data_IF_201700532329
#
_entry.id   IF_201700532329
#
_cell.length_a   1.000
_cell.length_b   1.000
_cell.length_c   1.000
_cell.angle_alpha   90.00
_cell.angle_beta   90.00
_cell.angle_gamma   90.00
#
_symmetry.space_group_name_H-M   'P 1'
#
loop_
_entity.id
_entity.type
_entity.pdbx_description
1 polymer ?
#
# COMPACT_ATOMS: atom_id res chain seq x y z
N UNK A 1 13.46 -59.82 -64.04
CA UNK A 1 13.37 -58.74 -63.71
C UNK A 1 13.79 -58.35 -62.52
N UNK A 2 14.82 -58.25 -61.88
CA UNK A 2 14.89 -57.56 -60.38
C UNK A 2 14.23 -56.19 -60.11
N UNK A 3 13.28 -55.84 -59.41
CA UNK A 3 13.47 -54.66 -58.99
C UNK A 3 13.52 -54.66 -57.73
N UNK A 4 14.61 -53.30 -57.14
CA UNK A 4 15.22 -53.30 -55.68
C UNK A 4 14.17 -51.67 -55.73
N UNK A 5 13.22 -51.84 -53.93
CA UNK A 5 12.99 -51.14 -53.95
C UNK A 5 13.51 -50.60 -52.68
N UNK A 6 14.20 -49.61 -52.23
CA UNK A 6 15.06 -48.98 -51.89
C UNK A 6 14.17 -48.38 -50.45
N UNK A 7 14.10 -48.84 -49.04
CA UNK A 7 13.49 -48.49 -48.23
C UNK A 7 14.40 -47.03 -47.94
N UNK A 8 13.47 -45.94 -47.64
CA UNK A 8 13.89 -44.45 -47.06
C UNK A 8 14.03 -45.32 -45.53
N UNK A 9 15.15 -45.20 -44.48
CA UNK A 9 15.26 -45.20 -42.72
C UNK A 9 14.86 -43.42 -42.92
N UNK A 10 14.11 -42.99 -42.44
CA UNK A 10 14.18 -41.55 -41.96
C UNK A 10 14.26 -41.80 -40.22
N UNK A 11 15.60 -41.21 -40.24
CA UNK A 11 15.81 -41.35 -38.64
C UNK A 11 15.32 -39.95 -37.85
N UNK A 12 14.31 -40.32 -37.26
CA UNK A 12 14.05 -39.17 -35.95
C UNK A 12 14.93 -38.77 -35.21
N UNK A 13 15.37 -38.03 -35.27
CA UNK A 13 16.49 -37.27 -34.25
C UNK A 13 15.45 -37.24 -32.94
N UNK A 14 15.92 -38.22 -32.04
CA UNK A 14 15.10 -38.15 -30.48
C UNK A 14 15.56 -36.57 -30.16
N UNK A 15 15.29 -35.44 -30.44
CA UNK A 15 15.69 -34.33 -29.73
C UNK A 15 15.45 -34.90 -27.93
N UNK A 16 16.28 -34.43 -26.76
CA UNK A 16 16.13 -35.01 -26.22
C UNK A 16 15.21 -34.17 -25.14
N UNK A 17 14.65 -34.30 -25.39
CA UNK A 17 13.13 -33.61 -24.66
C UNK A 17 13.14 -34.87 -23.06
N UNK A 18 14.29 -34.71 -22.48
CA UNK A 18 14.22 -34.65 -21.42
C UNK A 18 12.57 -34.59 -20.20
N UNK A 19 12.25 -35.78 -20.13
CA UNK A 19 10.80 -35.49 -19.79
C UNK A 19 10.69 -34.74 -18.50
N UNK A 20 9.64 -33.65 -18.41
CA UNK A 20 9.94 -32.88 -16.87
C UNK A 20 10.18 -33.78 -15.70
N UNK A 21 11.08 -33.97 -15.02
CA UNK A 21 10.89 -34.79 -14.02
C UNK A 21 9.59 -34.28 -12.77
N UNK A 22 8.70 -35.32 -12.60
CA UNK A 22 7.45 -35.26 -12.15
C UNK A 22 7.77 -34.67 -10.74
N UNK A 23 7.08 -33.51 -9.91
CA UNK A 23 7.54 -33.44 -8.93
C UNK A 23 7.41 -33.93 -7.87
N UNK A 24 7.80 -34.43 -7.07
CA UNK A 24 7.83 -35.26 -5.41
C UNK A 24 7.44 -34.71 -4.52
N UNK A 25 6.34 -35.54 -3.67
CA UNK A 25 5.78 -34.77 -2.64
C UNK A 25 6.70 -35.47 -1.05
N UNK A 26 7.37 -34.99 -0.60
CA UNK A 26 7.71 -35.21 1.06
C UNK A 26 7.03 -34.97 1.97
N UNK A 27 6.92 -35.42 2.96
CA UNK A 27 5.77 -35.12 4.26
C UNK A 27 6.56 -35.20 5.31
N UNK A 28 6.46 -33.89 6.04
CA UNK A 28 7.39 -34.24 7.60
C UNK A 28 6.62 -34.91 8.62
N UNK A 29 7.36 -36.41 9.03
CA UNK A 29 6.75 -37.13 10.20
C UNK A 29 7.33 -36.60 11.44
N UNK A 30 8.74 -36.47 11.53
CA UNK A 30 9.19 -36.05 12.63
C UNK A 30 9.54 -36.71 13.53
N UNK A 31 9.61 -38.26 12.83
CA UNK A 31 9.53 -39.42 13.94
C UNK A 31 10.65 -39.63 14.51
N UNK A 32 12.01 -39.63 14.41
CA UNK A 32 13.21 -39.81 14.94
C UNK A 32 13.48 -38.93 15.53
N UNK A 33 13.99 -37.30 15.14
CA UNK A 33 14.60 -35.85 15.35
C UNK A 33 14.24 -35.16 14.44
N UNK A 34 14.96 -33.94 14.31
CA UNK A 34 14.45 -32.85 13.73
C UNK A 34 15.13 -32.37 11.99
N UNK A 35 15.98 -33.58 12.18
CA UNK A 35 17.13 -33.50 10.88
C UNK A 35 16.58 -34.33 9.46
N UNK A 36 16.57 -33.59 8.01
CA UNK A 36 15.58 -33.62 7.03
C UNK A 36 16.67 -34.31 6.28
N UNK A 37 17.49 -34.75 6.29
CA UNK A 37 18.48 -35.57 5.58
C UNK A 37 18.24 -37.08 6.46
N UNK A 38 17.46 -37.22 7.50
CA UNK A 38 17.01 -38.61 8.05
C UNK A 38 15.50 -39.15 7.01
N UNK A 39 15.71 -40.41 6.28
CA UNK A 39 14.56 -41.26 6.26
C UNK A 39 13.13 -40.82 6.67
N UNK A 40 13.88 -41.46 7.95
CA UNK A 40 12.72 -41.58 8.63
C UNK A 40 11.50 -40.64 9.41
N UNK A 41 12.33 -39.17 9.53
CA UNK A 41 11.72 -38.39 9.93
C UNK A 41 10.95 -38.16 8.32
N UNK A 42 10.48 -38.29 7.49
CA UNK A 42 9.63 -38.31 6.64
C UNK A 42 8.68 -39.90 5.91
N UNK A 43 7.71 -39.32 5.66
CA UNK A 43 6.58 -40.69 5.25
C UNK A 43 7.02 -41.13 4.37
N UNK A 44 7.19 -42.43 4.34
CA UNK A 44 7.93 -43.23 3.44
C UNK A 44 9.28 -43.86 3.73
N UNK A 45 9.96 -43.64 4.77
CA UNK A 45 10.90 -43.59 5.21
C UNK A 45 12.59 -43.29 3.68
N UNK A 46 12.02 -42.06 3.29
CA UNK A 46 13.14 -41.49 2.12
C UNK A 46 13.08 -40.53 2.55
N UNK A 47 14.12 -39.72 2.82
CA UNK A 47 14.76 -38.29 2.99
C UNK A 47 14.73 -37.38 1.53
N UNK A 48 14.21 -36.35 1.09
CA UNK A 48 14.40 -35.30 0.31
C UNK A 48 15.65 -35.84 -0.61
N UNK A 49 16.08 -35.28 -1.79
CA UNK A 49 17.33 -35.33 -1.61
C UNK A 49 17.99 -33.70 -2.55
N UNK A 50 16.89 -32.86 -2.52
CA UNK A 50 17.20 -31.83 -2.86
C UNK A 50 17.84 -31.29 -4.15
N UNK A 51 17.34 -31.87 -5.19
CA UNK A 51 17.51 -31.91 -6.81
C UNK A 51 16.49 -30.31 -7.19
N UNK A 52 15.28 -29.79 -6.20
CA UNK A 52 14.82 -29.06 -7.14
C UNK A 52 13.33 -29.09 -7.39
N UNK A 53 13.28 -30.48 -7.40
CA UNK A 53 11.86 -31.19 -8.43
C UNK A 53 11.11 -31.43 -6.54
N UNK A 54 11.40 -31.78 -5.64
CA UNK A 54 10.68 -31.96 -4.51
C UNK A 54 9.47 -30.86 -3.97
N UNK A 55 8.18 -31.09 -4.02
CA UNK A 55 7.49 -30.57 -2.59
C UNK A 55 7.78 -30.86 -1.29
N UNK A 56 8.23 -29.96 -0.18
CA UNK A 56 8.10 -30.43 0.94
C UNK A 56 6.94 -29.80 1.94
N UNK A 57 6.37 -31.14 2.61
CA UNK A 57 4.97 -30.85 3.45
C UNK A 57 5.11 -30.83 5.00
N UNK A 58 5.13 -30.11 5.62
CA UNK A 58 5.12 -29.86 7.33
C UNK A 58 3.80 -30.11 7.53
N UNK A 59 3.11 -31.46 7.87
CA UNK A 59 1.52 -31.35 8.39
C UNK A 59 1.59 -30.96 9.33
N UNK A 60 0.08 -31.04 10.29
CA UNK A 60 -0.61 -30.60 11.57
C UNK A 60 -0.40 -31.61 11.95
N UNK A 61 0.06 -31.83 13.20
CA UNK A 61 0.13 -32.34 14.14
C UNK A 61 1.45 -33.50 14.61
N UNK A 62 2.46 -33.35 13.46
CA UNK A 62 3.97 -33.47 13.55
C UNK A 62 4.80 -32.60 14.41
N UNK A 63 6.14 -33.73 15.64
CA UNK A 63 6.17 -32.82 16.19
C UNK A 63 7.24 -31.23 15.72
N UNK A 64 6.99 -30.63 16.59
CA UNK A 64 6.66 -28.91 15.59
C UNK A 64 7.32 -27.79 16.05
N UNK A 65 9.13 -28.32 16.77
CA UNK A 65 9.32 -26.91 17.47
C UNK A 65 10.74 -26.51 16.64
N UNK A 66 11.36 -26.97 16.75
CA UNK A 66 12.52 -27.00 15.14
C UNK A 66 12.88 -28.08 13.94
N UNK A 67 13.07 -27.61 12.84
CA UNK A 67 13.74 -28.93 12.04
C UNK A 67 14.69 -28.04 11.67
N UNK A 68 15.53 -29.25 11.18
CA UNK A 68 17.02 -28.69 11.00
C UNK A 68 16.85 -28.88 9.64
N UNK A 69 17.16 -28.84 8.43
CA UNK A 69 17.45 -28.93 7.09
C UNK A 69 19.04 -29.35 6.80
N UNK A 70 19.65 -30.51 7.50
CA UNK A 70 21.38 -30.48 6.80
C UNK A 70 21.62 -30.87 5.81
N UNK A 71 20.53 -30.66 4.84
CA UNK A 71 21.40 -30.58 3.11
C UNK A 71 21.70 -29.61 2.93
N UNK A 72 23.14 -29.65 2.43
CA UNK A 72 24.28 -28.50 1.82
C UNK A 72 23.09 -27.81 1.14
N UNK A 73 23.91 -26.88 1.01
CA UNK A 73 22.38 -26.13 -0.68
C UNK A 73 21.86 -26.27 -1.54
N UNK A 74 20.87 -27.49 -0.75
CA UNK A 74 19.76 -28.04 -1.55
C UNK A 74 18.72 -27.03 -2.53
N UNK A 75 18.16 -27.40 -3.65
CA UNK A 75 16.76 -27.17 -4.10
C UNK A 75 15.62 -27.80 -4.14
N UNK A 76 14.68 -27.06 -3.19
CA UNK A 76 13.12 -27.64 -3.94
C UNK A 76 12.38 -26.67 -4.53
N UNK A 77 11.33 -27.43 -4.75
CA UNK A 77 9.99 -26.88 -6.18
C UNK A 77 9.11 -25.86 -4.61
N UNK A 78 8.80 -26.00 -3.59
CA UNK A 78 8.15 -25.97 -2.81
C UNK A 78 8.19 -26.08 -1.08
N UNK A 79 7.86 -24.98 -0.45
CA UNK A 79 7.76 -25.86 1.30
C UNK A 79 6.10 -25.36 1.82
N UNK A 80 5.11 -26.11 2.22
CA UNK A 80 4.07 -25.90 2.33
C UNK A 80 3.86 -26.69 4.23
N UNK A 81 3.58 -25.26 4.92
CA UNK A 81 3.27 -25.63 6.50
C UNK A 81 1.63 -25.56 6.19
N UNK A 82 1.50 -26.47 6.88
CA UNK A 82 -0.34 -26.77 7.30
C UNK A 82 -0.40 -26.92 8.89
N UNK A 83 1.15 -27.20 9.80
CA UNK A 83 0.87 -26.82 11.56
C UNK A 83 1.11 -25.71 11.69
N UNK A 84 1.26 -25.29 12.82
CA UNK A 84 1.34 -23.70 13.37
C UNK A 84 2.64 -24.17 14.81
N UNK A 85 3.22 -23.35 14.66
CA UNK A 85 4.78 -23.43 15.91
C UNK A 85 5.50 -23.67 15.16
N UNK A 86 6.10 -24.11 13.82
CA UNK A 86 7.12 -24.41 13.30
C UNK A 86 8.34 -23.80 13.13
N UNK A 87 9.61 -23.85 13.64
CA UNK A 87 10.55 -23.37 13.16
C UNK A 87 11.36 -24.20 12.29
N UNK A 88 11.36 -23.89 11.03
CA UNK A 88 12.15 -24.41 9.76
C UNK A 88 13.88 -23.81 9.92
N UNK A 89 14.89 -23.74 10.44
CA UNK A 89 16.24 -23.58 10.56
C UNK A 89 17.08 -24.38 10.13
N UNK A 90 18.08 -23.54 9.14
CA UNK A 90 19.17 -24.05 8.46
C UNK A 90 20.61 -23.83 8.09
N UNK A 91 21.41 -24.37 6.99
CA UNK A 91 21.65 -23.43 6.04
C UNK A 91 20.68 -23.59 4.65
N UNK A 92 21.53 -22.55 3.86
CA UNK A 92 20.70 -21.86 3.05
C UNK A 92 20.14 -22.76 1.65
N UNK A 93 18.73 -22.22 1.30
CA UNK A 93 18.44 -23.33 0.00
C UNK A 93 17.92 -22.60 -0.97
N UNK A 94 17.30 -23.02 -2.23
CA UNK A 94 16.86 -22.52 -3.42
C UNK A 94 15.87 -22.94 -3.59
N UNK A 95 14.59 -21.90 -3.73
CA UNK A 95 13.31 -22.26 -4.08
C UNK A 95 12.78 -22.05 -5.68
N UNK A 96 12.36 -23.00 -5.59
CA UNK A 96 11.68 -23.21 -7.35
C UNK A 96 10.34 -22.70 -7.58
N UNK A 97 9.94 -23.30 -8.46
CA UNK A 97 8.16 -22.64 -9.08
C UNK A 97 6.65 -22.85 -7.88
N UNK A 98 7.38 -23.67 -7.22
CA UNK A 98 6.11 -23.91 -6.10
C UNK A 98 6.56 -23.27 -5.16
N UNK A 99 7.37 -22.46 -4.40
CA UNK A 99 7.32 -21.34 -3.76
C UNK A 99 7.18 -21.64 -2.29
N UNK A 100 6.67 -20.85 -1.52
CA UNK A 100 6.00 -21.18 0.12
C UNK A 100 4.47 -21.19 0.27
N UNK A 101 4.55 -21.81 1.07
CA UNK A 101 3.02 -21.75 1.77
C UNK A 101 2.69 -22.20 3.12
N UNK A 102 1.94 -21.21 3.53
CA UNK A 102 1.82 -21.75 5.20
C UNK A 102 -0.13 -22.03 4.79
N UNK A 103 -0.49 -22.95 5.07
CA UNK A 103 -2.18 -22.69 5.22
C UNK A 103 -2.44 -23.37 6.83
N UNK A 104 -1.44 -22.91 7.72
CA UNK A 104 -2.15 -23.39 9.21
C UNK A 104 -3.55 -22.48 9.34
N UNK A 105 -4.23 -23.12 10.17
CA UNK A 105 -5.39 -22.17 10.69
C UNK A 105 -5.40 -20.97 11.36
N UNK A 106 -4.56 -21.07 12.10
CA UNK A 106 -3.78 -19.93 13.10
C UNK A 106 -2.92 -20.00 13.79
N UNK A 107 -1.60 -18.83 13.98
CA UNK A 107 -0.70 -18.89 15.12
C UNK A 107 0.46 -18.32 13.90
N UNK A 108 1.80 -18.61 14.64
CA UNK A 108 3.02 -18.28 14.23
C UNK A 108 3.70 -19.70 13.45
N UNK A 109 4.25 -19.47 12.04
CA UNK A 109 5.95 -20.14 11.57
C UNK A 109 6.65 -19.16 11.35
N UNK A 110 8.11 -19.90 11.87
CA UNK A 110 9.21 -19.53 11.33
C UNK A 110 9.77 -19.88 10.05
N UNK A 111 10.67 -19.58 8.99
CA UNK A 111 11.91 -19.81 8.27
C UNK A 111 13.01 -19.04 8.64
N UNK A 112 13.76 -19.96 9.13
CA UNK A 112 15.13 -18.53 9.66
C UNK A 112 16.53 -18.96 8.91
N UNK A 113 16.56 -19.92 8.52
CA UNK A 113 17.35 -19.84 6.96
C UNK A 113 17.29 -18.78 6.30
N UNK A 114 18.58 -19.09 5.16
CA UNK A 114 18.60 -18.21 3.79
C UNK A 114 17.60 -18.83 2.76
N UNK A 115 16.97 -18.29 2.31
CA UNK A 115 16.41 -18.50 0.89
C UNK A 115 16.25 -17.80 -0.48
N UNK A 116 17.03 -18.67 -1.47
CA UNK A 116 17.51 -17.87 -2.66
C UNK A 116 16.12 -18.36 -3.63
N UNK A 117 15.83 -16.72 -4.36
CA UNK A 117 15.03 -16.33 -5.75
C UNK A 117 15.46 -16.75 -6.95
N UNK A 118 15.63 -17.87 -7.48
CA UNK A 118 15.91 -17.90 -9.36
C UNK A 118 15.09 -16.41 -9.95
N UNK A 119 14.22 -16.79 -9.97
CA UNK A 119 12.83 -15.68 -10.62
C UNK A 119 11.75 -15.19 -9.19
N UNK A 120 10.54 -14.82 -9.91
CA UNK A 120 9.30 -14.42 -8.76
C UNK A 120 8.74 -15.75 -8.32
N UNK A 121 8.74 -16.09 -7.23
CA UNK A 121 8.16 -17.02 -5.98
C UNK A 121 6.66 -16.64 -5.64
N UNK A 122 5.54 -17.21 -5.35
CA UNK A 122 4.72 -17.34 -4.69
C UNK A 122 4.91 -17.48 -3.16
N UNK A 123 4.40 -16.71 -2.49
CA UNK A 123 4.68 -16.62 -0.68
C UNK A 123 3.06 -16.50 -0.70
N UNK A 124 2.25 -17.71 -0.21
CA UNK A 124 0.84 -17.76 0.26
C UNK A 124 0.89 -18.11 1.69
N UNK A 125 -0.02 -17.13 2.47
CA UNK A 125 -0.18 -17.23 3.94
C UNK A 125 -1.79 -17.12 4.01
N UNK A 126 -2.23 -17.90 3.98
CA UNK A 126 -3.74 -18.40 3.78
C UNK A 126 -4.80 -17.69 4.49
N UNK A 127 -4.39 -17.68 5.94
CA UNK A 127 -5.71 -17.47 6.89
C UNK A 127 -5.08 -16.26 7.67
N UNK A 128 -6.19 -15.46 7.69
CA UNK A 128 -5.57 -14.00 8.31
C UNK A 128 -5.18 -14.06 10.14
N UNK A 129 -5.34 -15.05 10.78
CA UNK A 129 -4.55 -15.37 12.13
C UNK A 129 -3.41 -16.03 11.92
N UNK A 130 -3.01 -16.08 10.94
CA UNK A 130 -1.43 -16.83 10.54
C UNK A 130 -0.32 -16.27 9.68
N UNK A 131 0.85 -16.09 10.93
CA UNK A 131 1.51 -15.19 10.56
C UNK A 131 2.90 -16.28 9.78
N UNK A 132 3.96 -15.99 9.12
CA UNK A 132 4.76 -16.66 8.53
C UNK A 132 5.98 -15.60 8.67
N UNK A 133 7.04 -15.68 10.06
CA UNK A 133 7.96 -15.18 10.21
C UNK A 133 9.58 -15.29 9.10
N UNK A 134 10.23 -14.65 8.17
CA UNK A 134 10.81 -15.29 7.07
C UNK A 134 12.18 -14.24 7.95
N UNK A 135 13.12 -14.99 9.09
CA UNK A 135 14.00 -14.18 9.44
C UNK A 135 15.32 -14.66 9.09
N UNK A 136 16.02 -15.48 7.97
CA UNK A 136 16.68 -15.44 7.27
C UNK A 136 16.39 -14.63 6.05
N UNK A 137 17.80 -14.22 5.14
CA UNK A 137 18.11 -13.44 3.97
C UNK A 137 17.32 -14.14 2.84
N UNK A 138 16.37 -13.65 2.22
CA UNK A 138 15.89 -13.87 0.79
C UNK A 138 16.81 -12.98 0.08
N UNK A 139 17.78 -14.12 -1.22
CA UNK A 139 18.22 -13.63 -2.32
C UNK A 139 18.11 -13.75 -3.11
N UNK A 140 18.56 -13.54 -4.06
CA UNK A 140 18.31 -14.12 -6.04
C UNK A 140 18.22 -12.74 -6.53
N UNK A 141 17.77 -13.12 -8.02
CA UNK A 141 17.28 -11.75 -8.51
C UNK A 141 15.78 -11.84 -8.65
N UNK A 142 15.06 -12.90 -8.22
CA UNK A 142 13.40 -13.08 -8.04
C UNK A 142 12.99 -12.03 -7.16
N UNK A 143 11.90 -11.83 -7.10
CA UNK A 143 10.94 -11.71 -5.92
C UNK A 143 10.49 -12.19 -5.06
N UNK A 144 8.93 -11.85 -4.75
CA UNK A 144 8.06 -12.55 -4.27
C UNK A 144 6.39 -11.74 -4.44
N UNK A 145 5.47 -12.75 -4.67
CA UNK A 145 3.85 -12.27 -4.31
C UNK A 145 3.03 -12.86 -3.68
N UNK A 146 3.07 -12.14 -2.42
CA UNK A 146 2.33 -12.07 -1.47
C UNK A 146 1.12 -12.23 -1.69
N UNK A 147 -0.25 -13.76 -1.40
CA UNK A 147 -1.64 -13.65 -1.69
C UNK A 147 -1.69 -14.42 -0.19
N UNK A 148 -3.23 -14.75 0.40
CA UNK A 148 -3.74 -15.30 1.45
C UNK A 148 -3.93 -14.14 2.49
N UNK A 149 -4.88 -14.54 3.21
CA UNK A 149 -5.55 -13.22 4.11
C UNK A 149 -4.02 -13.16 5.21
N UNK A 150 -3.25 -14.18 5.21
CA UNK A 150 -2.57 -13.94 6.62
C UNK A 150 -0.99 -12.58 6.60
N UNK A 151 -0.18 -12.94 7.74
CA UNK A 151 1.01 -12.30 7.36
C UNK A 151 2.44 -12.74 7.18
N UNK A 152 3.13 -12.11 6.04
CA UNK A 152 4.31 -12.32 6.19
C UNK A 152 5.43 -11.59 6.66
N UNK A 153 6.02 -11.78 8.08
CA UNK A 153 7.30 -10.54 8.51
C UNK A 153 8.48 -11.23 8.06
N UNK A 154 9.29 -10.26 7.11
CA UNK A 154 10.53 -10.07 6.39
C UNK A 154 11.35 -9.32 7.90
N UNK A 155 12.28 -9.90 8.63
CA UNK A 155 12.83 -9.40 9.40
C UNK A 155 14.28 -9.89 8.87
N UNK A 156 14.90 -10.02 8.14
CA UNK A 156 15.83 -10.17 7.73
C UNK A 156 16.76 -9.13 6.89
N UNK A 157 17.49 -8.55 6.76
CA UNK A 157 18.28 -7.35 5.85
C UNK A 157 18.52 -8.57 4.55
N UNK A 158 17.16 -8.27 3.33
CA UNK A 158 17.31 -8.81 2.48
C UNK A 158 18.22 -8.66 1.22
N UNK A 159 18.53 -9.48 0.43
CA UNK A 159 19.49 -9.17 -0.71
C UNK A 159 18.70 -8.69 -2.29
N UNK A 160 17.58 -9.41 -2.15
CA UNK A 160 17.16 -10.25 -3.62
C UNK A 160 16.42 -8.98 -4.24
N UNK A 161 16.78 -8.95 -5.63
CA UNK A 161 16.50 -7.42 -6.79
C UNK A 161 15.06 -7.62 -7.12
N UNK A 162 14.55 -8.34 -7.36
CA UNK A 162 13.26 -8.52 -8.30
C UNK A 162 12.07 -7.64 -7.53
N UNK A 163 10.56 -7.82 -8.28
CA UNK A 163 9.42 -7.25 -7.35
C UNK A 163 9.01 -7.44 -6.57
N UNK A 164 8.45 -6.93 -5.28
CA UNK A 164 7.47 -7.17 -4.21
C UNK A 164 5.99 -7.25 -4.57
N UNK A 165 5.60 -7.97 -4.69
CA UNK A 165 3.93 -7.71 -5.23
C UNK A 165 2.80 -8.35 -4.36
N UNK A 166 2.23 -7.28 -3.74
CA UNK A 166 1.12 -7.94 -2.39
C UNK A 166 -0.28 -7.84 -2.82
N UNK A 167 -1.23 -9.13 -3.13
CA UNK A 167 -1.92 -8.95 -3.87
C UNK A 167 -2.99 -9.25 -2.80
N UNK A 168 -2.28 -9.59 -1.71
CA UNK A 168 -3.56 -9.91 -0.26
C UNK A 168 -2.89 -10.03 1.05
N UNK A 169 -3.40 -9.88 2.24
CA UNK A 169 -2.98 -10.01 3.34
C UNK A 169 -2.35 -8.92 4.01
N UNK A 170 -0.83 -9.59 4.65
CA UNK A 170 0.00 -8.51 4.82
C UNK A 170 1.76 -8.74 4.88
N UNK A 171 2.33 -7.85 4.66
CA UNK A 171 3.85 -8.22 4.62
C UNK A 171 3.98 -7.00 5.44
N UNK A 172 4.95 -7.08 6.45
CA UNK A 172 5.68 -6.82 7.82
C UNK A 172 6.82 -6.48 7.78
N UNK A 173 7.42 -5.31 7.87
CA UNK A 173 9.20 -4.86 7.59
C UNK A 173 9.11 -3.90 8.39
N UNK A 174 10.44 -3.98 8.94
CA UNK A 174 10.85 -3.05 9.87
C UNK A 174 12.24 -2.06 9.54
N UNK A 175 12.51 -2.17 7.96
CA UNK A 175 13.82 -1.38 7.79
C UNK A 175 13.63 -1.52 6.06
N UNK A 176 13.40 -0.46 5.08
CA UNK A 176 13.72 -0.43 3.75
C UNK A 176 14.46 -1.90 2.99
N UNK A 177 15.55 -2.61 3.75
CA UNK A 177 16.45 -3.44 3.87
C UNK A 177 15.53 -4.85 3.80
N UNK A 178 14.54 -4.87 4.55
CA UNK A 178 13.25 -6.27 4.47
C UNK A 178 12.53 -6.44 2.78
N UNK A 179 13.09 -4.95 2.06
CA UNK A 179 11.90 -5.26 0.32
C UNK A 179 13.16 -5.86 -0.25
N UNK A 180 14.86 -6.71 0.47
CA UNK A 180 15.42 -6.66 -0.90
C UNK A 180 16.46 -5.38 -1.45
N UNK A 181 17.36 -5.59 -2.15
CA UNK A 181 18.39 -4.42 -2.89
C UNK A 181 17.61 -3.34 -3.13
N UNK A 182 18.04 -2.02 -3.12
CA UNK A 182 17.33 -1.33 -3.59
C UNK A 182 17.92 -0.69 -4.87
N UNK A 183 16.75 -0.48 -5.57
CA UNK A 183 17.67 -0.30 -7.26
C UNK A 183 18.07 0.79 -7.39
N UNK A 184 19.61 0.73 -8.20
CA UNK A 184 20.66 2.02 -8.54
C UNK A 184 19.73 3.57 -8.89
N UNK A 185 19.10 3.55 -9.51
CA UNK A 185 18.06 4.12 -10.40
C UNK A 185 16.75 3.80 -9.58
N UNK A 186 15.47 4.98 -10.21
CA UNK A 186 13.86 4.89 -9.65
C UNK A 186 13.53 3.86 -11.27
N UNK A 187 12.76 3.06 -10.94
CA UNK A 187 12.28 1.71 -11.20
C UNK A 187 10.37 2.06 -10.54
N UNK A 188 9.61 2.06 -11.72
CA UNK A 188 8.44 1.61 -11.38
C UNK A 188 8.23 0.23 -11.04
N UNK A 189 7.33 0.54 -10.21
CA UNK A 189 6.57 -1.23 -9.66
C UNK A 189 7.44 -2.24 -9.18
N UNK A 190 8.53 -1.37 -8.32
CA UNK A 190 9.51 -2.62 -7.45
C UNK A 190 8.74 -2.64 -6.02
N UNK A 191 7.43 -1.95 -5.52
CA UNK A 191 6.41 -3.12 -5.19
C UNK A 191 5.57 -2.50 -5.52
N UNK A 192 4.58 -3.72 -5.67
CA UNK A 192 3.06 -3.66 -6.47
C UNK A 192 2.12 -4.37 -5.50
N UNK A 193 1.00 -3.06 -5.70
CA UNK A 193 -0.02 -3.34 -4.84
C UNK A 193 -1.54 -4.35 -5.55
N UNK A 194 -1.62 -5.06 -5.60
CA UNK A 194 -2.51 -5.90 -5.98
C UNK A 194 -4.37 -5.79 -4.98
N UNK A 195 -3.91 -5.50 -3.91
CA UNK A 195 -4.80 -5.87 -2.99
C UNK A 195 -4.48 -5.94 -1.22
N UNK A 196 -3.24 -6.10 -1.11
CA UNK A 196 -2.89 -6.12 0.34
C UNK A 196 -2.01 -5.05 1.32
N UNK A 197 -1.34 -5.28 1.84
CA UNK A 197 -0.79 -4.01 2.80
C UNK A 197 0.53 -4.39 3.59
N UNK A 198 1.29 -3.36 3.04
CA UNK A 198 2.42 -3.33 3.49
C UNK A 198 2.54 -2.82 5.13
N UNK A 199 2.81 -3.28 6.11
CA UNK A 199 2.93 -3.07 7.44
C UNK A 199 4.33 -2.49 8.01
N UNK A 200 4.26 -1.42 8.32
CA UNK A 200 6.15 -0.95 8.98
C UNK A 200 6.21 -0.62 10.72
N UNK A 201 6.78 -1.77 11.21
CA UNK A 201 6.86 -1.67 12.11
C UNK A 201 7.75 -0.86 13.15
N UNK A 202 8.72 0.02 12.26
CA UNK A 202 9.57 0.80 13.10
C UNK A 202 9.65 2.31 11.86
N UNK A 203 10.66 3.17 12.71
CA UNK A 203 10.77 4.39 12.20
C UNK A 203 12.08 4.54 10.82
N UNK A 204 12.14 4.45 9.49
CA UNK A 204 12.71 4.50 8.68
C UNK A 204 12.22 5.49 7.09
N UNK A 205 13.39 5.49 6.45
CA UNK A 205 12.90 6.42 4.66
C UNK A 205 12.73 4.91 3.98
N UNK A 206 12.13 4.69 3.10
CA UNK A 206 12.00 3.93 2.24
C UNK A 206 12.67 4.50 0.98
N UNK A 207 13.26 3.75 0.48
CA UNK A 207 14.31 4.31 -0.55
C UNK A 207 13.51 4.47 -1.86
N UNK A 208 13.90 5.99 -2.63
CA UNK A 208 13.11 6.50 -3.57
C UNK A 208 13.03 6.05 -4.55
N UNK A 209 14.18 5.12 -4.87
CA UNK A 209 14.10 4.09 -6.32
C UNK A 209 12.83 3.52 -6.52
N UNK A 210 12.35 2.88 -5.32
CA UNK A 210 11.63 1.97 -5.46
C UNK A 210 10.03 2.68 -5.49
N UNK A 211 9.82 2.39 -7.07
CA UNK A 211 8.64 3.37 -7.80
C UNK A 211 7.42 2.20 -7.14
N UNK A 212 6.35 2.69 -6.22
CA UNK A 212 5.46 1.94 -6.14
C UNK A 212 4.29 2.01 -7.37
N UNK A 213 3.52 0.96 -7.33
CA UNK A 213 2.36 0.78 -8.51
C UNK A 213 1.03 0.50 -7.89
N UNK A 214 0.08 0.87 -7.91
CA UNK A 214 -1.10 0.44 -7.56
C UNK A 214 -1.81 0.02 -8.79
N UNK A 215 -1.80 -1.17 -8.81
CA UNK A 215 -2.99 -2.14 -9.64
C UNK A 215 -4.02 -2.34 -9.41
N UNK A 216 -4.29 -2.48 -7.97
CA UNK A 216 -5.66 -2.95 -7.49
C UNK A 216 -5.55 -1.42 -6.15
N UNK A 217 -6.25 -2.15 -4.86
CA UNK A 217 -6.24 -1.37 -3.57
C UNK A 217 -4.71 -1.13 -2.91
N UNK A 218 -4.36 -0.44 -2.74
CA UNK A 218 -2.77 -0.51 -1.93
C UNK A 218 -2.87 -0.39 -0.50
N UNK A 219 -2.67 -0.48 0.62
CA UNK A 219 -2.80 -0.40 2.10
C UNK A 219 -1.05 -0.14 2.60
N UNK A 220 -1.11 0.53 3.14
CA UNK A 220 0.06 1.15 4.13
C UNK A 220 -0.33 1.39 5.57
N UNK A 221 0.38 0.52 5.88
CA UNK A 221 0.06 0.67 7.73
C UNK A 221 1.32 0.69 8.42
N UNK A 222 1.26 1.83 9.19
CA UNK A 222 2.05 2.41 10.11
C UNK A 222 1.83 2.20 11.58
N UNK A 223 2.80 1.28 12.53
CA UNK A 223 2.64 1.48 13.80
C UNK A 223 2.63 1.92 14.90
N UNK A 224 1.97 2.29 15.47
CA UNK A 224 2.06 3.56 16.36
C UNK A 224 3.56 3.86 17.00
N UNK A 225 3.34 5.40 16.96
CA UNK A 225 4.39 5.88 17.39
C UNK A 225 5.75 5.53 16.32
N UNK A 226 5.32 4.88 15.09
CA UNK A 226 6.33 5.09 13.89
C UNK A 226 6.53 5.62 12.78
N UNK A 227 7.06 6.66 11.99
CA UNK A 227 7.11 7.61 10.68
C UNK A 227 7.70 6.31 9.42
N UNK A 228 6.75 6.20 8.54
CA UNK A 228 7.38 5.61 7.34
C UNK A 228 7.68 7.13 6.22
N UNK A 229 8.47 7.35 6.11
CA UNK A 229 8.81 8.49 4.95
C UNK A 229 9.45 7.83 3.33
N UNK A 230 8.54 7.89 2.38
CA UNK A 230 8.80 7.80 1.33
C UNK A 230 8.81 8.74 0.14
N UNK A 231 10.14 8.80 -0.38
CA UNK A 231 10.45 9.90 -1.65
C UNK A 231 10.27 9.50 -3.03
N UNK A 232 9.94 8.02 -3.39
CA UNK A 232 9.61 7.81 -4.54
C UNK A 232 8.29 8.31 -5.06
N UNK A 233 8.10 7.70 -6.28
CA UNK A 233 6.58 7.54 -7.36
C UNK A 233 5.88 6.47 -6.83
N UNK A 234 4.36 6.90 -5.70
CA UNK A 234 3.21 6.58 -6.35
C UNK A 234 2.67 6.33 -7.34
N UNK A 235 2.47 5.42 -8.46
CA UNK A 235 1.51 5.02 -9.66
C UNK A 235 -0.11 4.64 -9.68
N UNK A 236 -0.21 4.86 -10.84
CA UNK A 236 -1.31 3.29 -11.36
C UNK A 236 -2.84 3.86 -10.79
N UNK A 237 -3.87 2.98 -11.26
CA UNK A 237 -5.36 3.46 -11.09
C UNK A 237 -5.77 3.21 -10.00
N UNK A 238 -5.36 2.28 -9.34
CA UNK A 238 -5.52 1.97 -7.46
C UNK A 238 -5.67 2.47 -6.57
N UNK A 239 -6.69 2.65 -5.60
CA UNK A 239 -6.58 3.42 -4.21
C UNK A 239 -5.39 3.40 -3.05
N UNK A 240 -5.33 4.52 -2.70
CA UNK A 240 -4.02 4.25 -1.58
C UNK A 240 -4.72 4.57 -0.33
N UNK A 241 -4.46 3.28 0.58
CA UNK A 241 -4.95 3.36 1.54
C UNK A 241 -4.36 3.53 2.78
N UNK A 242 -3.83 4.57 3.86
CA UNK A 242 -3.41 4.65 4.60
C UNK A 242 -3.86 4.39 6.34
N UNK A 243 -3.52 3.78 6.67
CA UNK A 243 -4.32 3.09 8.12
C UNK A 243 -2.95 3.02 9.21
N UNK A 244 -3.03 2.50 10.54
CA UNK A 244 -2.15 2.03 11.73
C UNK A 244 -1.78 3.51 12.35
N UNK A 245 -1.60 3.87 13.36
CA UNK A 245 -1.83 4.70 14.35
C UNK A 245 -0.60 5.48 13.91
N UNK A 246 0.64 5.27 13.35
CA UNK A 246 1.87 5.98 12.81
C UNK A 246 1.61 7.20 11.49
N UNK A 247 2.60 7.50 11.03
CA UNK A 247 2.66 8.88 10.09
C UNK A 247 3.19 8.13 9.16
N UNK A 248 2.82 8.39 8.04
CA UNK A 248 3.06 8.43 6.23
C UNK A 248 3.59 9.50 6.17
N UNK A 249 4.74 9.71 5.25
CA UNK A 249 5.67 10.73 4.72
C UNK A 249 5.66 10.44 3.57
N UNK A 250 4.76 11.40 2.51
CA UNK A 250 4.73 11.26 0.87
C UNK A 250 5.52 12.61 0.61
N UNK A 251 6.45 12.39 0.19
CA UNK A 251 7.98 13.57 -0.37
C UNK A 251 7.98 13.32 -1.73
N UNK A 252 7.36 12.27 -2.27
CA UNK A 252 7.16 12.21 -3.80
C UNK A 252 6.18 12.76 -4.56
N UNK A 253 6.12 13.10 -5.63
CA UNK A 253 5.47 13.61 -6.71
C UNK A 253 4.61 12.65 -7.09
N UNK A 254 3.45 12.22 -6.60
CA UNK A 254 2.75 10.98 -7.24
C UNK A 254 1.58 11.03 -8.05
N UNK A 255 1.60 10.04 -8.89
CA UNK A 255 0.60 10.31 -10.42
C UNK A 255 -0.65 9.23 -10.06
N UNK A 256 -0.65 8.72 -9.13
CA UNK A 256 -2.07 8.15 -9.01
C UNK A 256 -2.70 8.06 -8.99
N UNK A 257 -4.56 7.77 -9.90
CA UNK A 257 -5.14 8.50 -9.95
C UNK A 257 -6.97 8.04 -9.22
N UNK A 258 -6.51 6.81 -8.30
CA UNK A 258 -7.03 6.31 -7.40
C UNK A 258 -7.23 7.00 -6.15
N UNK A 259 -8.29 6.93 -5.31
CA UNK A 259 -8.82 7.51 -4.22
C UNK A 259 -7.55 7.32 -3.18
N UNK A 260 -7.65 8.44 -2.29
CA UNK A 260 -6.47 8.57 -0.89
C UNK A 260 -8.01 8.50 0.28
N UNK A 261 -7.67 7.24 0.68
CA UNK A 261 -7.97 7.34 1.99
C UNK A 261 -7.13 7.13 3.16
N UNK A 262 -7.58 8.36 4.06
CA UNK A 262 -6.83 8.07 5.98
C UNK A 262 -7.22 7.58 6.21
N UNK A 263 -7.19 6.18 6.68
CA UNK A 263 -8.39 5.74 7.94
C UNK A 263 -7.94 5.77 9.41
N UNK A 264 -6.82 5.91 9.71
CA UNK A 264 -6.03 6.36 10.40
C UNK A 264 -4.77 6.49 10.82
N UNK A 265 -4.59 7.25 11.83
CA UNK A 265 -3.30 8.13 12.15
C UNK A 265 -2.95 9.27 11.48
N UNK A 266 -1.68 9.72 10.84
CA UNK A 266 -1.47 10.52 9.57
C UNK A 266 -0.85 10.57 8.56
N UNK A 267 -1.99 11.16 7.23
CA UNK A 267 -0.93 11.03 6.28
C UNK A 267 -0.35 12.33 6.36
N UNK A 268 0.90 12.62 5.88
CA UNK A 268 1.57 13.83 5.89
C UNK A 268 2.30 13.88 4.85
N UNK A 269 2.20 15.07 4.15
CA UNK A 269 3.01 15.83 2.80
C UNK A 269 4.73 16.32 3.33
N UNK A 270 5.50 15.56 2.08
CA UNK A 270 7.12 16.05 2.42
C UNK A 270 7.59 16.85 1.45
N UNK A 271 6.58 17.29 0.20
CA UNK A 271 6.73 18.36 -1.06
C UNK A 271 5.13 18.82 -1.10
N UNK A 272 5.19 19.73 -2.33
CA UNK A 272 3.98 20.01 -3.13
C UNK A 272 3.59 19.02 -4.07
N UNK A 273 2.03 19.33 -4.24
CA UNK A 273 1.66 17.94 -5.04
C UNK A 273 2.34 16.69 -4.95
N UNK A 274 1.97 16.37 -3.45
CA UNK A 274 2.33 14.65 -2.96
C UNK A 274 1.20 13.92 -3.55
N UNK A 275 -0.16 13.74 -3.14
CA UNK A 275 -1.06 13.37 -4.12
C UNK A 275 -1.88 13.86 -5.05
N UNK A 276 -1.66 12.72 -5.54
CA UNK A 276 -2.51 12.70 -7.53
C UNK A 276 -3.65 13.57 -7.17
N UNK A 277 -3.14 14.86 -8.56
CA UNK A 277 -4.69 15.72 -8.48
C UNK A 277 -5.51 15.57 -8.57
N UNK A 278 -5.81 14.05 -9.54
CA UNK A 278 -7.29 13.96 -9.24
C UNK A 278 -8.08 13.08 -8.49
N UNK A 279 -7.26 12.44 -7.26
CA UNK A 279 -7.48 11.66 -6.33
C UNK A 279 -8.42 12.60 -5.41
N UNK A 280 -10.08 11.44 -5.43
CA UNK A 280 -10.48 11.85 -3.99
C UNK A 280 -9.87 11.85 -2.72
N UNK A 281 -9.75 12.54 -1.77
CA UNK A 281 -9.14 12.34 -0.31
C UNK A 281 -10.54 12.23 0.50
N UNK A 282 -10.53 10.81 1.53
CA UNK A 282 -11.62 11.00 2.16
C UNK A 282 -10.47 10.74 3.83
N UNK A 283 -10.97 11.48 4.83
CA UNK A 283 -10.31 11.38 5.90
C UNK A 283 -11.26 10.89 7.00
N UNK A 284 -10.59 9.95 7.61
CA UNK A 284 -11.72 8.99 9.08
C UNK A 284 -12.15 9.94 9.58
N UNK A 285 -12.77 9.63 10.51
CA UNK A 285 -12.70 10.53 12.26
C UNK A 285 -11.59 9.76 13.11
N UNK A 286 -11.23 10.72 13.57
CA UNK A 286 -9.54 10.72 14.54
C UNK A 286 -8.55 10.58 13.62
N UNK A 287 -8.67 10.49 12.29
CA UNK A 287 -7.30 10.48 10.96
C UNK A 287 -7.18 11.78 10.90
N UNK A 288 -5.70 12.25 10.28
CA UNK A 288 -4.83 13.60 9.76
C UNK A 288 -4.66 13.46 8.98
N UNK A 289 -4.75 14.35 7.92
CA UNK A 289 -4.53 14.86 6.83
C UNK A 289 -3.72 15.97 6.95
N UNK A 290 -2.27 15.96 6.71
CA UNK A 290 -1.65 17.10 7.78
C UNK A 290 -0.64 17.62 6.53
N UNK A 291 -0.75 19.06 6.10
CA UNK A 291 0.15 19.55 4.41
C UNK A 291 1.29 20.06 5.17
N UNK A 292 1.64 20.36 6.02
CA UNK A 292 3.09 20.38 7.00
C UNK A 292 3.74 21.52 5.78
N UNK A 293 3.63 22.44 5.51
CA UNK A 293 3.70 23.39 5.34
C UNK A 293 3.86 23.61 3.70
N UNK A 294 3.37 22.40 2.93
CA UNK A 294 3.08 22.27 1.33
C UNK A 294 1.70 22.50 1.28
N UNK A 295 1.45 23.41 -0.04
CA UNK A 295 -0.30 23.68 -0.93
C UNK A 295 -0.21 21.77 -1.71
N UNK A 296 -1.20 21.66 -1.58
CA UNK A 296 -1.63 20.63 -2.62
C UNK A 296 -2.92 20.74 -3.47
N UNK A 297 -2.89 19.80 -4.20
CA UNK A 297 -4.13 19.81 -5.75
C UNK A 297 -4.73 18.52 -5.37
N UNK A 298 -6.33 18.36 -4.67
CA UNK A 298 -6.91 17.04 -4.91
C UNK A 298 -8.30 16.89 -5.77
N UNK A 299 -8.59 15.77 -6.26
CA UNK A 299 -9.47 16.02 -6.92
C UNK A 299 -10.79 16.29 -6.23
N UNK A 300 -10.66 15.75 -4.47
CA UNK A 300 -12.20 16.11 -3.83
C UNK A 300 -12.18 15.92 -2.22
N UNK A 301 -12.64 16.31 -1.36
CA UNK A 301 -12.62 16.53 -0.26
C UNK A 301 -13.62 16.05 0.32
N UNK A 302 -13.39 14.67 1.52
CA UNK A 302 -14.78 13.66 2.46
C UNK A 302 -14.38 13.19 4.07
N UNK A 303 -15.12 13.33 4.47
CA UNK A 303 -14.73 12.49 5.75
C UNK A 303 -14.82 12.93 7.40
N UNK A 304 -14.80 12.78 8.40
CA UNK A 304 -15.00 13.53 9.11
C UNK A 304 -13.41 13.68 10.49
N UNK A 305 -12.47 13.52 9.55
CA UNK A 305 -11.00 13.50 10.13
C UNK A 305 -10.77 15.41 10.17
N UNK A 306 -9.36 15.40 10.50
CA UNK A 306 -8.50 16.53 10.74
C UNK A 306 -7.67 16.95 9.63
N UNK A 307 -7.67 18.02 9.13
CA UNK A 307 -6.79 18.64 8.11
C UNK A 307 -6.16 19.64 8.71
N UNK A 308 -4.82 19.67 8.72
CA UNK A 308 -3.87 20.58 8.84
C UNK A 308 -2.70 21.03 8.40
N UNK A 309 -2.01 22.01 8.85
CA UNK A 309 -0.24 22.12 8.66
C UNK A 309 0.29 22.31 9.90
N UNK A 310 1.13 21.22 10.15
CA UNK A 310 2.10 21.09 11.07
C UNK A 310 3.69 21.93 10.82
N UNK A 311 3.49 22.40 9.63
CA UNK A 311 5.06 23.29 9.53
C UNK A 311 4.71 24.76 9.49
N UNK A 312 5.47 25.54 10.13
CA UNK A 312 5.22 27.33 9.53
C UNK A 312 5.06 27.65 8.21
N UNK A 313 4.14 29.05 7.95
CA UNK A 313 4.08 29.47 6.89
C UNK A 313 2.29 29.58 6.22
N UNK A 314 1.80 29.76 5.03
CA UNK A 314 0.58 29.55 4.33
C UNK A 314 0.82 29.11 3.60
N UNK A 315 -0.75 27.92 3.52
CA UNK A 315 -0.50 26.65 2.80
C UNK A 315 -1.74 26.83 1.84
N UNK A 316 -2.06 26.52 1.06
CA UNK A 316 -3.58 26.05 0.62
C UNK A 316 -3.61 24.68 -0.07
N UNK A 317 -5.22 24.20 0.57
CA UNK A 317 -5.39 22.83 0.04
C UNK A 317 -6.85 23.38 -1.19
N UNK A 318 -6.07 22.88 -2.68
CA UNK A 318 -7.26 22.69 -3.69
C UNK A 318 -7.93 21.97 -3.71
N UNK A 319 -9.49 21.73 -3.80
CA UNK A 319 -10.06 20.74 -3.56
C UNK A 319 -11.18 20.67 -4.68
N UNK A 320 -11.79 20.08 -6.16
CA UNK A 320 -12.86 19.51 -6.70
C UNK A 320 -12.51 19.63 -8.00
N UNK A 321 -11.26 18.99 -8.58
CA UNK A 321 -10.42 18.66 -9.83
C UNK A 321 -11.81 17.94 -10.70
N UNK A 322 -12.19 17.06 -9.78
CA UNK A 322 -12.82 15.50 -9.86
C UNK A 322 -15.19 15.98 -10.20
N UNK A 323 -14.91 17.35 -10.03
CA UNK A 323 -16.65 18.01 -10.73
C UNK A 323 -17.12 17.20 -9.14
N UNK A 324 -16.80 16.14 -8.23
CA UNK A 324 -17.74 15.20 -7.72
C UNK A 324 -18.56 16.41 -6.64
N UNK A 325 -19.61 15.63 -5.28
CA UNK A 325 -20.23 16.31 -4.51
C UNK A 325 -20.11 15.64 -3.53
N UNK A 326 -18.91 15.88 -2.74
CA UNK A 326 -18.62 15.55 -1.38
C UNK A 326 -18.79 16.03 0.61
N UNK A 327 -19.09 15.73 0.83
CA UNK A 327 -19.70 16.37 2.34
C UNK A 327 -17.96 15.78 3.35
N UNK A 328 -17.45 17.19 3.61
CA UNK A 328 -16.43 17.37 4.75
C UNK A 328 -16.88 17.36 5.81
N UNK A 329 -17.07 16.62 6.91
CA UNK A 329 -17.69 16.99 8.19
C UNK A 329 -16.67 17.05 9.69
N UNK A 330 -15.60 17.18 9.06
CA UNK A 330 -14.20 17.06 10.06
C UNK A 330 -13.95 18.65 10.01
N UNK A 331 -12.54 18.78 10.76
CA UNK A 331 -11.90 20.18 10.95
C UNK A 331 -11.20 20.43 10.29
N UNK A 332 -11.21 21.26 9.21
CA UNK A 332 -10.12 21.70 8.79
C UNK A 332 -9.22 23.01 9.79
N UNK A 333 -7.91 22.90 10.23
CA UNK A 333 -7.77 24.00 11.06
C UNK A 333 -6.20 24.56 11.01
N UNK A 334 -5.95 25.39 11.71
CA UNK A 334 -4.30 25.78 11.62
C UNK A 334 -3.64 24.82 12.56
N UNK A 335 -2.22 24.36 12.13
CA UNK A 335 -1.33 24.10 12.94
C UNK A 335 -0.54 24.84 13.14
N UNK A 336 0.81 24.37 13.08
CA UNK A 336 2.01 25.69 12.68
C UNK A 336 1.55 26.99 11.99
N UNK A 337 1.51 26.12 10.47
CA UNK A 337 1.09 26.87 9.47
C UNK A 337 -0.45 27.20 9.36
N UNK A 338 -0.63 28.51 8.47
CA UNK A 338 -1.79 28.81 8.12
C UNK A 338 -2.97 28.05 7.65
N UNK A 339 -3.69 27.52 7.48
CA UNK A 339 -4.37 26.42 6.40
C UNK A 339 -5.39 27.68 5.67
N UNK A 340 -5.38 27.73 4.25
CA UNK A 340 -6.16 27.89 3.35
C UNK A 340 -6.91 27.29 2.01
N UNK A 341 -8.18 27.11 1.80
CA UNK A 341 -9.28 26.03 1.21
C UNK A 341 -9.50 27.03 -0.07
N UNK A 342 -9.09 26.17 -1.38
CA UNK A 342 -9.87 26.76 -2.59
C UNK A 342 -10.30 25.47 -3.56
N UNK A 343 -11.90 26.12 -3.68
CA UNK A 343 -12.86 24.99 -3.79
C UNK A 343 -12.92 25.62 -5.87
N UNK A 344 -12.81 24.76 -6.33
CA UNK A 344 -12.55 24.59 -7.88
C UNK A 344 -13.39 23.73 -8.55
N UNK A 345 -13.38 23.40 -10.01
CA UNK A 345 -14.48 22.49 -10.63
C UNK A 345 -16.01 22.64 -10.16
N UNK A 346 -16.96 22.00 -11.17
CA UNK A 346 -18.28 21.83 -11.29
C UNK A 346 -18.68 21.70 -10.11
N UNK A 347 -18.29 20.65 -9.36
CA UNK A 347 -19.01 20.01 -8.60
C UNK A 347 -18.90 20.70 -6.93
N UNK A 348 -19.43 20.25 -6.05
CA UNK A 348 -19.96 20.61 -4.81
C UNK A 348 -19.28 20.13 -3.81
N UNK A 349 -18.40 21.27 -2.83
CA UNK A 349 -18.08 20.75 -1.72
C UNK A 349 -19.22 21.18 -0.84
N UNK A 350 -19.59 20.07 0.74
CA UNK A 350 -20.20 20.73 1.84
C UNK A 350 -19.26 20.68 2.75
N UNK A 351 -19.17 21.55 3.47
CA UNK A 351 -18.12 21.85 5.07
C UNK A 351 -19.41 21.93 5.95
N UNK A 352 -19.70 21.10 6.56
CA UNK A 352 -20.44 21.02 7.74
C UNK A 352 -19.68 20.51 9.07
N UNK A 353 -18.35 20.11 9.36
CA UNK A 353 -17.84 20.48 10.26
C UNK A 353 -17.56 22.09 10.90
N UNK A 354 -17.03 22.42 12.04
CA UNK A 354 -16.22 23.23 12.63
C UNK A 354 -15.16 23.88 12.04
N UNK A 355 -14.71 24.40 11.25
CA UNK A 355 -13.41 24.99 10.65
C UNK A 355 -12.83 26.29 11.41
N UNK A 356 -11.42 26.02 11.86
CA UNK A 356 -11.08 27.12 12.54
C UNK A 356 -9.72 27.26 11.79
N UNK A 357 -9.52 27.01 10.24
CA UNK A 357 -8.38 27.96 10.05
C UNK A 357 -8.79 29.20 9.57
N UNK A 358 -7.81 30.28 9.45
CA UNK A 358 -7.78 31.85 9.20
C UNK A 358 -7.50 32.03 8.04
N UNK A 359 -6.87 30.99 6.95
CA UNK A 359 -6.06 31.36 5.50
C UNK A 359 -7.45 31.69 5.21
N UNK A 360 -7.26 32.65 3.92
CA UNK A 360 -8.66 32.76 2.91
C UNK A 360 -9.42 31.51 2.03
N UNK A 361 -10.67 31.38 2.51
CA UNK A 361 -11.39 30.06 1.45
C UNK A 361 -12.04 31.05 0.19
N UNK A 362 -11.15 30.61 -0.93
CA UNK A 362 -11.87 30.85 -2.36
C UNK A 362 -12.64 29.82 -3.20
N UNK A 363 -13.82 30.40 -3.32
CA UNK A 363 -14.89 29.71 -3.85
C UNK A 363 -14.72 29.94 -5.32
N UNK A 364 -14.05 29.34 -6.78
CA UNK A 364 -13.09 29.56 -7.89
C UNK A 364 -14.30 29.10 -8.89
N UNK A 365 -14.76 27.94 -8.47
CA UNK A 365 -15.94 26.84 -9.36
C UNK A 365 -17.13 26.09 -8.44
N UNK A 366 -17.85 25.86 -9.17
CA UNK A 366 -19.23 25.39 -9.18
C UNK A 366 -19.33 25.71 -7.42
N UNK A 367 -19.87 24.78 -6.29
CA UNK A 367 -20.42 25.26 -5.29
C UNK A 367 -19.64 24.96 -4.40
N UNK A 368 -19.86 25.91 -3.36
CA UNK A 368 -19.05 25.70 -1.88
C UNK A 368 -19.84 26.28 -0.92
N UNK A 369 -20.92 24.89 -0.37
CA UNK A 369 -21.38 24.99 0.92
C UNK A 369 -21.03 24.92 2.38
N UNK A 370 -21.46 25.79 2.89
CA UNK A 370 -20.89 26.02 4.13
C UNK A 370 -21.95 25.68 5.30
N UNK A 371 -22.26 24.45 6.03
CA UNK A 371 -23.63 24.42 6.35
C UNK A 371 -22.82 24.04 8.41
N UNK A 372 -21.71 24.26 8.82
CA UNK A 372 -20.84 23.97 9.48
C UNK A 372 -20.69 25.77 9.78
N UNK A 373 -18.85 26.22 10.67
CA UNK A 373 -18.13 26.97 10.32
C UNK A 373 -17.21 26.98 10.02
N UNK A 374 -16.87 28.38 9.39
CA UNK A 374 -15.48 29.27 8.51
C UNK A 374 -15.50 30.11 9.35
N UNK A 375 -16.00 30.47 10.71
CA UNK A 375 -15.76 31.84 11.11
C UNK A 375 -14.58 32.63 11.06
N UNK A 376 -13.38 32.03 11.59
CA UNK A 376 -12.16 32.60 10.86
C UNK A 376 -11.41 33.09 9.77
N UNK A 377 -12.36 32.32 8.51
CA UNK A 377 -11.81 32.37 7.63
C UNK A 377 -12.19 33.69 6.44
N UNK A 378 -12.29 34.12 6.16
CA UNK A 378 -12.52 35.61 5.04
C UNK A 378 -12.75 34.33 3.41
N UNK A 379 -14.19 34.78 3.00
CA UNK A 379 -14.74 34.29 1.65
C UNK A 379 -14.45 34.64 1.08
N UNK A 380 -13.61 34.60 -0.43
CA UNK A 380 -13.38 35.16 -1.55
C UNK A 380 -14.21 34.56 -2.63
N UNK A 381 -15.17 34.89 -3.21
CA UNK A 381 -16.39 33.98 -4.39
C UNK A 381 -15.77 34.79 -5.72
N UNK A 382 -14.70 34.36 -6.58
CA UNK A 382 -14.66 34.36 -7.61
C UNK A 382 -14.51 33.44 -9.00
N UNK A 383 -15.99 33.09 -9.15
CA UNK A 383 -16.35 32.19 -9.99
C UNK A 383 -17.51 31.15 -9.71
N UNK A 384 -17.02 30.92 -8.42
CA UNK A 384 -18.57 29.68 -7.75
C UNK A 384 -19.77 30.41 -7.36
N UNK A 385 -20.12 29.36 -6.69
CA UNK A 385 -21.09 30.07 -5.79
C UNK A 385 -20.67 29.74 -3.79
N UNK A 386 -20.92 30.56 -3.49
CA UNK A 386 -20.96 30.56 -1.92
C UNK A 386 -22.64 29.95 -1.66
N UNK A 387 -22.87 29.39 -0.82
CA UNK A 387 -23.95 28.92 -0.17
C UNK A 387 -24.16 28.13 1.22
N UNK A 388 -24.93 27.47 1.55
CA UNK A 388 -25.52 27.19 2.66
C UNK A 388 -26.14 27.77 3.86
N UNK A 389 -26.25 26.79 5.21
CA UNK A 389 -26.44 28.08 6.19
C UNK A 389 -25.71 27.96 7.67
N UNK A 390 -24.46 28.15 7.70
CA UNK A 390 -23.64 27.88 8.59
C UNK A 390 -22.98 29.14 8.59
N UNK A 391 -22.37 29.74 9.20
CA UNK A 391 -21.33 30.95 9.86
C UNK A 391 -20.04 31.25 8.31
N UNK A 392 -19.48 32.12 7.99
CA UNK A 392 -18.24 32.06 7.22
C UNK A 392 -17.82 34.01 8.17
N UNK A 393 -16.29 33.82 7.67
CA UNK A 393 -15.88 35.29 7.68
C UNK A 393 -16.02 36.33 6.97
N UNK A 394 -15.86 37.26 6.64
CA UNK A 394 -15.87 38.20 5.78
C UNK A 394 -15.74 37.71 4.53
N UNK A 395 -16.90 38.06 3.26
CA UNK A 395 -17.45 37.82 2.19
C UNK A 395 -16.66 38.78 1.50
N UNK A 396 -16.02 38.68 0.26
CA UNK A 396 -15.92 39.62 -0.68
C UNK A 396 -15.78 39.16 -2.31
N UNK A 397 -15.67 39.53 -2.99
CA UNK A 397 -15.98 39.34 -4.63
C UNK A 397 -14.72 39.99 -5.51
N UNK A 398 -14.02 39.69 -6.15
CA UNK A 398 -13.12 40.24 -6.99
C UNK A 398 -12.78 40.00 -8.17
N UNK A 399 -13.56 39.23 -8.44
CA UNK A 399 -14.11 39.51 -10.18
C UNK A 399 -15.93 38.79 -10.59
N UNK A 400 -16.01 38.82 -11.67
CA UNK A 400 -16.96 38.78 -12.14
C UNK A 400 -17.52 37.43 -12.10
N UNK A 401 -18.79 36.62 -12.05
CA UNK A 401 -19.34 35.36 -12.09
C UNK A 401 -19.55 34.48 -10.56
N UNK A 402 -19.02 34.95 -9.78
CA UNK A 402 -18.98 34.47 -8.53
C UNK A 402 -20.69 34.47 -8.08
N UNK A 403 -21.62 33.94 -7.12
CA UNK A 403 -22.50 34.01 -6.52
C UNK A 403 -22.56 34.06 -4.92
N UNK A 404 -23.39 34.56 -4.21
CA UNK A 404 -23.83 33.80 -2.87
C UNK A 404 -25.57 33.47 -2.97
N UNK A 405 -25.54 32.36 -2.76
CA UNK A 405 -27.32 31.56 -2.67
C UNK A 405 -27.46 31.09 -1.35
N UNK A 406 -27.38 31.68 0.01
CA UNK A 406 -27.86 30.94 1.22
C UNK A 406 -28.90 29.93 0.71
N UNK A 407 -28.96 28.80 1.63
CA UNK A 407 -29.60 27.98 1.85
C UNK A 407 -29.56 26.59 1.07
N UNK A 408 -30.09 25.39 1.52
CA UNK A 408 -29.95 24.56 0.57
C UNK A 408 -31.41 23.83 0.08
N UNK A 409 -31.67 24.09 -1.50
CA UNK A 409 -32.35 24.03 -2.05
C UNK A 409 -33.76 25.02 -1.44
N UNK A 410 -33.99 25.88 -1.00
CA UNK A 410 -34.99 26.67 -0.03
C UNK A 410 -34.13 27.79 0.30
N UNK A 411 -35.28 28.44 1.16
CA UNK A 411 -34.64 29.72 1.52
C UNK A 411 -33.70 29.37 3.42
N UNK A 412 -33.00 29.78 3.60
CA UNK A 412 -32.01 29.57 4.24
C UNK A 412 -30.97 31.25 4.72
N UNK A 413 -30.09 31.41 6.11
CA UNK A 413 -29.41 32.08 6.77
C UNK A 413 -28.07 31.47 6.72
N UNK A 414 -27.00 31.88 5.75
CA UNK A 414 -26.01 32.10 5.61
C UNK A 414 -25.38 33.33 6.90
N UNK A 415 -24.55 33.15 7.82
CA UNK A 415 -24.29 34.69 8.43
C UNK A 415 -22.61 34.44 8.19
N UNK A 416 -22.27 35.97 7.95
CA UNK A 416 -20.84 36.40 7.66
C UNK A 416 -20.28 37.57 8.56
N UNK A 417 -19.49 37.86 8.43
CA UNK A 417 -18.64 39.32 8.82
C UNK A 417 -19.39 40.40 7.68
N UNK A 418 -17.95 41.03 7.52
CA UNK A 418 -18.12 42.16 6.56
C UNK A 418 -18.56 41.46 4.68
N UNK A 419 -19.48 42.28 4.65
CA UNK A 419 -19.59 41.98 2.77
C UNK A 419 -19.18 42.45 1.65
N UNK A 420 -18.44 42.75 1.46
CA UNK A 420 -17.42 43.45 0.22
C UNK A 420 -17.56 42.90 -1.18
N UNK A 421 -18.51 44.04 -2.38
CA UNK A 421 -18.49 43.48 -3.58
C UNK A 421 -17.70 44.46 -4.58
N UNK A 422 -17.10 44.15 -5.43
CA UNK A 422 -16.91 45.37 -6.45
C UNK A 422 -17.36 45.46 -7.22
N UNK A 423 -17.09 46.61 -8.30
CA UNK A 423 -18.31 46.80 -9.62
C UNK A 423 -18.18 45.58 -10.20
N UNK A 424 -19.28 45.16 -11.02
CA UNK A 424 -19.72 43.53 -11.73
C UNK A 424 -19.65 42.55 -10.57
N UNK A 425 -19.34 42.51 -8.96
CA UNK A 425 -20.07 41.82 -8.80
C UNK A 425 -21.37 41.12 -8.61
N UNK A 426 -21.58 39.19 -8.35
CA UNK A 426 -22.81 38.88 -8.74
C UNK A 426 -23.89 39.13 -7.63
N UNK A 427 -25.21 38.99 -7.74
CA UNK A 427 -26.62 39.11 -7.38
C UNK A 427 -26.40 37.84 -6.27
#
# INVERSE_FOLDING_TARGET
MRATSTAVLIALALCGIVAPTLAQTFTWSGAQNANWSIGNNWVGGVAPAGTGAENLVFPNGAANLLTNNNMNNAAFNSITIKGSGYTLSNKAITLGAGGLADSSAAGTNTISFAVSFAATRAVTVSNAGTTLTISGVISGAGGFTKSGAGTVVLSAANTYSGVTTINAGVVAIAADAGLGSAPGAASPGRIVFGGGTLRTTATFTLAANRGIALTGAGTISTDPATTLTYGGIIAGAGSLTKTGTGTLILSGVNTYTGATTVSAGTLRLGTTNSIGAASAVTVAAGATFDLNGFSDVIGSLAGAGTVTSGAAGAVTLTAGGNNSTTTFSGVIQNGSGTVALTKTGTGTLILSGANTYSGVTTASAGTLLVNGSQASSAVSVNGGTLGGTGTVGAISSTAAGGSVAPGQAGPGILRSGNVNWSSGSPT
#
